data_IF_395915860490
#
_entry.id   IF_395915860490
#
_cell.length_a   1.000
_cell.length_b   1.000
_cell.length_c   1.000
_cell.angle_alpha   90.00
_cell.angle_beta   90.00
_cell.angle_gamma   90.00
#
_symmetry.space_group_name_H-M   'P 1'
#
loop_
_entity.id
_entity.type
_entity.pdbx_description
1 polymer ?
#
# COMPACT_ATOMS: atom_id res chain seq x y z
N UNK A 1 -17.02 21.79 -2.75
CA UNK A 1 -16.98 21.86 -1.18
C UNK A 1 -14.92 21.03 -1.18
N UNK A 2 -14.48 21.28 -0.61
CA UNK A 2 -12.76 20.76 0.01
C UNK A 2 -13.45 18.77 1.06
N UNK A 3 -12.42 18.09 0.01
CA UNK A 3 -12.06 16.93 0.51
C UNK A 3 -10.76 16.78 1.02
N UNK A 4 -10.16 15.84 1.82
CA UNK A 4 -8.69 15.32 2.20
C UNK A 4 -8.54 14.39 1.65
N UNK A 5 -7.81 13.83 1.14
CA UNK A 5 -7.39 12.25 0.83
C UNK A 5 -6.03 12.06 1.52
N UNK A 6 -5.72 11.03 2.28
CA UNK A 6 -4.51 10.55 2.67
C UNK A 6 -3.97 9.85 1.95
N UNK A 7 -2.67 9.70 2.35
CA UNK A 7 -2.04 8.04 1.32
C UNK A 7 -1.49 7.08 2.87
N UNK A 8 -3.47 6.86 3.52
CA UNK A 8 -3.34 5.88 4.43
C UNK A 8 -4.64 5.33 3.62
N UNK A 9 -4.44 3.62 4.33
CA UNK A 9 -5.54 2.46 4.17
C UNK A 9 -7.23 3.14 4.75
N UNK A 10 -8.03 3.31 3.93
CA UNK A 10 -9.34 3.95 4.31
C UNK A 10 -10.03 3.20 5.42
N UNK A 11 -9.79 3.54 6.53
CA UNK A 11 -10.52 2.84 7.48
C UNK A 11 -12.05 3.79 7.58
N UNK A 12 -12.63 4.44 6.93
CA UNK A 12 -13.70 5.16 7.02
C UNK A 12 -15.13 4.32 6.63
N UNK A 13 -16.05 4.12 7.36
CA UNK A 13 -17.49 3.45 6.88
C UNK A 13 -17.91 4.64 5.42
N UNK A 14 -17.99 5.78 4.90
CA UNK A 14 -18.52 6.94 4.08
C UNK A 14 -17.22 6.53 2.96
N UNK A 15 -16.55 5.87 3.04
CA UNK A 15 -15.45 5.39 2.02
C UNK A 15 -15.57 3.72 1.24
N UNK A 16 -16.55 3.76 1.65
CA UNK A 16 -16.89 1.67 1.58
C UNK A 16 -18.18 1.91 1.05
N UNK A 17 -18.34 0.80 0.20
CA UNK A 17 -19.64 0.99 -1.08
C UNK A 17 -19.92 -0.45 -0.47
N UNK A 18 -21.47 -0.95 -0.09
CA UNK A 18 -21.74 -2.68 -0.18
C UNK A 18 -22.52 -2.58 -1.14
N UNK A 19 -22.22 -3.61 -2.86
CA UNK A 19 -22.76 -3.86 -3.70
C UNK A 19 -23.73 -4.91 -3.39
N UNK A 20 -25.15 -5.11 -4.12
CA UNK A 20 -25.51 -6.50 -3.76
C UNK A 20 -26.85 -6.48 -5.20
N UNK A 21 -27.08 -7.67 -5.14
CA UNK A 21 -27.91 -8.48 -6.63
C UNK A 21 -26.66 -8.70 -7.44
N UNK A 22 -25.44 -8.98 -7.25
CA UNK A 22 -24.65 -9.43 -8.64
C UNK A 22 -24.48 -10.71 -8.62
N UNK A 23 -24.25 -10.85 -9.89
CA UNK A 23 -24.45 -12.38 -10.90
C UNK A 23 -23.30 -12.84 -10.53
N UNK A 24 -23.34 -14.40 -11.07
CA UNK A 24 -22.36 -14.75 -10.88
C UNK A 24 -20.95 -15.20 -11.87
N UNK A 25 -20.39 -14.33 -12.05
CA UNK A 25 -19.65 -14.25 -13.54
C UNK A 25 -17.93 -14.22 -13.63
N UNK A 26 -16.72 -14.99 -13.84
CA UNK A 26 -15.87 -15.46 -13.71
C UNK A 26 -14.90 -13.77 -14.07
N UNK A 27 -15.59 -12.57 -14.50
CA UNK A 27 -14.94 -11.35 -14.83
C UNK A 27 -15.45 -10.43 -13.42
N UNK A 28 -16.27 -11.05 -12.26
CA UNK A 28 -16.96 -9.53 -11.13
C UNK A 28 -16.02 -8.68 -10.85
N UNK A 29 -15.35 -9.08 -10.20
CA UNK A 29 -14.74 -8.09 -9.56
C UNK A 29 -13.65 -7.12 -10.39
N UNK A 30 -13.38 -7.75 -11.80
CA UNK A 30 -12.65 -6.80 -13.02
C UNK A 30 -14.36 -5.59 -13.83
N UNK A 31 -15.00 -6.41 -13.60
CA UNK A 31 -16.18 -5.28 -13.69
C UNK A 31 -16.47 -4.21 -13.13
N UNK A 32 -16.66 -4.70 -11.90
CA UNK A 32 -17.22 -3.78 -10.92
C UNK A 32 -15.91 -2.70 -10.73
N UNK A 33 -14.34 -2.65 -10.95
CA UNK A 33 -13.56 -2.36 -11.09
C UNK A 33 -13.72 -0.97 -11.87
N UNK A 34 -13.95 -1.91 -12.96
CA UNK A 34 -14.33 -0.69 -14.27
C UNK A 34 -15.33 0.18 -14.81
N UNK A 35 -16.25 -0.34 -13.78
CA UNK A 35 -17.60 0.09 -13.72
C UNK A 35 -17.41 1.63 -12.56
N UNK A 36 -16.83 1.66 -11.44
CA UNK A 36 -16.58 2.35 -10.03
C UNK A 36 -15.68 2.94 -10.21
N UNK A 37 -14.21 2.85 -11.21
CA UNK A 37 -13.12 3.51 -10.98
C UNK A 37 -13.35 5.10 -11.93
N UNK A 38 -14.28 4.98 -12.73
CA UNK A 38 -15.07 6.24 -13.41
C UNK A 38 -15.21 7.09 -12.53
N UNK A 39 -15.72 7.24 -11.40
CA UNK A 39 -15.66 8.06 -9.93
C UNK A 39 -14.52 8.47 -8.95
N UNK A 40 -13.92 7.68 -9.63
CA UNK A 40 -12.16 8.04 -8.51
C UNK A 40 -11.34 7.02 -8.29
N UNK A 41 -10.87 6.91 -7.39
CA UNK A 41 -9.64 5.55 -7.03
C UNK A 41 -10.33 4.87 -6.04
N UNK A 42 -9.82 3.25 -6.46
CA UNK A 42 -10.45 2.46 -5.59
C UNK A 42 -9.02 1.92 -4.79
N UNK A 43 -9.31 1.95 -3.40
CA UNK A 43 -8.30 0.82 -2.73
C UNK A 43 -8.82 -0.68 -2.71
N UNK A 44 -9.80 -0.86 -3.00
CA UNK A 44 -9.68 -2.36 -2.83
C UNK A 44 -11.59 -2.31 -3.67
N UNK A 45 -11.61 -3.84 -4.11
CA UNK A 45 -12.67 -4.34 -4.62
C UNK A 45 -12.34 -5.66 -4.31
N UNK A 46 -14.20 -6.10 -3.71
CA UNK A 46 -13.90 -7.50 -3.16
C UNK A 46 -15.13 -8.27 -3.55
N UNK A 47 -15.40 -9.23 -3.90
CA UNK A 47 -16.65 -10.05 -4.81
C UNK A 47 -16.73 -11.17 -3.52
N UNK A 48 -17.97 -11.62 -2.94
CA UNK A 48 -17.95 -12.43 -2.17
C UNK A 48 -19.71 -13.39 -2.32
N UNK A 49 -19.49 -14.69 -2.31
CA UNK A 49 -20.44 -15.16 -2.43
C UNK A 49 -21.49 -14.98 -1.07
N UNK A 50 -22.91 -14.80 -1.26
CA UNK A 50 -23.86 -14.57 -0.43
C UNK A 50 -23.98 -15.85 0.53
N UNK A 51 -24.28 -15.63 1.97
CA UNK A 51 -24.46 -16.28 2.92
C UNK A 51 -25.25 -17.38 2.17
N UNK A 52 -25.48 -18.80 2.93
CA UNK A 52 -26.83 -19.66 2.28
C UNK A 52 -28.16 -19.76 3.08
N UNK A 53 -28.31 -17.88 3.96
CA UNK A 53 -29.13 -18.07 4.04
C UNK A 53 -30.04 -16.54 3.78
N UNK A 54 -29.23 -15.94 2.26
CA UNK A 54 -29.44 -15.15 1.57
C UNK A 54 -30.03 -15.46 0.38
N UNK A 55 -30.14 -16.66 0.01
CA UNK A 55 -30.41 -17.10 -1.62
C UNK A 55 -28.92 -17.03 -2.06
N UNK A 56 -28.99 -17.60 -3.59
CA UNK A 56 -27.90 -17.45 -4.42
C UNK A 56 -27.22 -16.21 -4.92
N UNK A 57 -26.20 -16.11 -4.92
CA UNK A 57 -26.02 -14.51 -5.95
C UNK A 57 -24.57 -13.91 -4.68
N UNK A 58 -24.20 -12.60 -5.14
CA UNK A 58 -23.00 -12.46 -4.72
C UNK A 58 -23.07 -11.10 -3.91
N UNK A 59 -22.08 -10.59 -3.52
CA UNK A 59 -22.18 -9.27 -2.92
C UNK A 59 -20.97 -9.01 -3.03
N UNK A 60 -20.28 -7.27 -3.30
CA UNK A 60 -19.16 -6.90 -3.19
C UNK A 60 -19.41 -5.80 -1.90
N UNK A 61 -17.81 -5.45 -1.49
CA UNK A 61 -17.31 -4.63 -0.96
C UNK A 61 -16.25 -3.43 -1.99
N UNK A 62 -16.68 -2.55 -2.20
CA UNK A 62 -16.07 -1.35 -3.01
C UNK A 62 -15.53 -0.48 -1.78
N UNK A 63 -14.01 0.10 -1.61
CA UNK A 63 -13.85 1.20 -0.83
C UNK A 63 -13.03 2.12 -1.93
N UNK A 64 -12.96 3.46 -1.59
CA UNK A 64 -12.28 4.43 -1.96
C UNK A 64 -11.33 4.96 -1.36
N UNK A 65 -10.92 5.96 -1.97
CA UNK A 65 -10.04 6.56 -1.02
C UNK A 65 -10.58 8.19 -0.93
N UNK A 66 -11.56 8.20 -1.63
CA UNK A 66 -12.66 9.62 -0.97
C UNK A 66 -13.98 9.10 -1.49
N UNK A 67 -14.29 9.26 0.43
CA UNK A 67 -15.99 9.55 0.54
C UNK A 67 -16.56 10.42 -0.55
N UNK A 68 -16.28 11.36 -1.21
CA UNK A 68 -16.78 11.97 -1.84
C UNK A 68 -16.92 11.59 -3.58
N UNK A 69 -16.03 10.80 -3.50
CA UNK A 69 -16.22 9.71 -4.80
C UNK A 69 -17.10 8.53 -4.79
N UNK A 70 -16.91 7.92 -2.90
CA UNK A 70 -17.74 6.33 -2.93
C UNK A 70 -19.33 7.20 -3.18
N UNK A 71 -19.94 8.18 -2.52
CA UNK A 71 -21.21 8.88 -2.67
C UNK A 71 -21.32 9.33 -3.95
N UNK A 72 -20.23 9.86 -4.91
CA UNK A 72 -21.15 9.94 -6.17
C UNK A 72 -21.44 8.68 -6.98
N UNK A 73 -20.40 7.57 -6.76
CA UNK A 73 -20.64 6.01 -7.33
C UNK A 73 -21.68 5.76 -6.72
N UNK A 74 -22.26 6.09 -5.57
CA UNK A 74 -23.53 5.29 -4.70
C UNK A 74 -24.84 5.84 -5.43
N UNK A 75 -24.72 7.16 -5.70
CA UNK A 75 -25.60 8.37 -6.38
C UNK A 75 -25.71 7.43 -8.00
N UNK A 76 -25.01 7.27 -8.53
CA UNK A 76 -24.95 7.31 -10.51
C UNK A 76 -25.35 5.52 -10.44
N UNK A 77 -25.05 4.65 -9.33
CA UNK A 77 -24.91 3.13 -9.44
C UNK A 77 -26.46 2.69 -8.84
N UNK A 78 -26.95 3.25 -7.95
CA UNK A 78 -28.06 2.50 -7.52
C UNK A 78 -28.76 2.21 -8.29
N UNK A 79 -29.71 1.62 -8.19
CA UNK A 79 -30.86 0.70 -8.90
C UNK A 79 -30.30 0.72 -10.32
N UNK A 80 -29.51 0.84 -11.02
CA UNK A 80 -28.93 0.63 -12.35
C UNK A 80 -28.45 -0.69 -12.76
N UNK A 81 -28.27 -1.15 -13.92
CA UNK A 81 -28.17 -1.97 -14.80
C UNK A 81 -26.46 -1.69 -15.51
N UNK A 82 -25.60 -2.02 -14.73
CA UNK A 82 -23.82 -1.39 -15.30
C UNK A 82 -23.59 -2.08 -16.32
N UNK A 83 -23.47 -3.76 -15.48
CA UNK A 83 -23.05 -4.67 -17.19
C UNK A 83 -23.68 -6.12 -16.42
N UNK A 84 -24.73 -6.63 -16.26
CA UNK A 84 -25.73 -6.71 -16.33
C UNK A 84 -27.21 -6.87 -15.79
N UNK A 85 -27.82 -7.60 -16.68
CA UNK A 85 -29.06 -7.09 -16.74
C UNK A 85 -30.03 -7.13 -15.55
N UNK A 86 -30.08 -7.21 -14.45
CA UNK A 86 -30.66 -7.44 -13.39
C UNK A 86 -29.74 -5.49 -12.43
N UNK A 87 -31.03 -5.12 -11.76
CA UNK A 87 -30.34 -3.62 -11.13
C UNK A 87 -29.15 -3.89 -9.98
N UNK A 88 -28.09 -3.21 -9.82
CA UNK A 88 -27.30 -2.92 -8.49
C UNK A 88 -28.25 -2.42 -7.34
N UNK A 89 -28.20 -2.73 -6.07
CA UNK A 89 -28.23 -2.02 -5.28
C UNK A 89 -27.31 -1.86 -4.76
N UNK A 90 -26.96 -0.18 -4.34
CA UNK A 90 -25.22 0.00 -3.79
C UNK A 90 -25.74 1.01 -3.05
N UNK A 91 -24.90 0.81 -1.38
CA UNK A 91 -25.36 1.57 -0.33
C UNK A 91 -23.65 2.05 -0.06
N UNK A 92 -24.11 3.37 0.90
CA UNK A 92 -22.58 3.47 1.61
C UNK A 92 -22.85 2.63 3.37
N UNK A 93 -21.37 2.42 3.35
CA UNK A 93 -21.80 1.52 4.58
C UNK A 93 -22.07 2.78 6.21
N UNK A 94 -23.05 2.59 6.64
CA UNK A 94 -22.88 2.92 8.16
C UNK A 94 -22.31 2.42 8.97
N UNK A 95 -22.25 1.25 9.15
CA UNK A 95 -21.54 0.65 10.20
C UNK A 95 -19.98 1.26 10.90
N UNK A 96 -19.87 1.99 11.26
CA UNK A 96 -18.38 2.33 11.92
C UNK A 96 -17.92 0.92 12.88
N UNK A 97 -16.92 0.41 12.24
CA UNK A 97 -15.71 -0.83 13.17
C UNK A 97 -15.30 0.00 14.82
N UNK A 98 -16.21 -0.05 15.80
CA UNK A 98 -15.31 0.16 16.86
C UNK A 98 -14.05 -0.42 16.92
N UNK A 99 -13.57 -0.85 16.60
CA UNK A 99 -12.01 -1.13 16.34
C UNK A 99 -10.96 0.38 16.04
N UNK A 100 -10.43 0.61 17.10
CA UNK A 100 -9.39 1.72 16.67
C UNK A 100 -8.43 1.01 15.42
N UNK A 101 -8.97 0.91 14.04
CA UNK A 101 -7.85 0.77 13.38
C UNK A 101 -6.55 1.19 13.17
N UNK A 102 -6.03 1.20 14.20
CA UNK A 102 -4.17 1.63 13.68
C UNK A 102 -3.86 2.25 12.33
N UNK A 103 -4.06 3.54 12.06
CA UNK A 103 -3.65 4.31 11.23
C UNK A 103 -2.70 3.84 9.57
N UNK A 104 -3.23 2.67 9.42
CA UNK A 104 -2.31 2.19 8.33
C UNK A 104 -1.56 2.55 7.82
N UNK A 105 0.21 2.49 7.25
CA UNK A 105 0.36 2.73 6.09
C UNK A 105 -0.24 2.19 4.91
N UNK A 106 -0.18 3.37 3.32
CA UNK A 106 -0.56 2.53 2.11
C UNK A 106 0.67 1.79 1.64
N UNK A 107 0.60 0.80 1.37
CA UNK A 107 1.42 0.10 0.36
C UNK A 107 2.07 1.12 -0.48
N UNK A 108 3.28 0.66 -0.96
CA UNK A 108 4.37 1.46 -1.80
C UNK A 108 3.48 1.92 -3.10
N UNK A 109 3.09 0.71 -3.96
CA UNK A 109 2.33 0.39 -5.15
C UNK A 109 0.97 0.96 -4.75
N UNK A 110 0.26 1.04 -4.24
CA UNK A 110 -1.09 2.16 -3.92
C UNK A 110 -0.64 3.96 -3.66
N UNK A 111 0.23 3.50 -2.32
CA UNK A 111 0.35 5.10 -2.94
C UNK A 111 1.20 6.02 -4.15
N UNK A 112 2.01 4.93 -5.09
CA UNK A 112 1.91 5.47 -6.10
C UNK A 112 0.67 5.52 -7.27
N UNK A 113 0.12 4.80 -7.19
CA UNK A 113 -0.88 4.88 -8.00
C UNK A 113 -2.55 5.76 -7.69
N UNK A 114 -2.29 6.22 -6.48
CA UNK A 114 -2.86 7.60 -5.83
C UNK A 114 -2.13 8.58 -6.17
N UNK A 115 -0.70 8.72 -6.38
CA UNK A 115 0.17 9.59 -6.81
C UNK A 115 -0.25 9.87 -8.00
N UNK A 116 0.05 8.98 -9.17
CA UNK A 116 -0.03 9.18 -10.43
C UNK A 116 -1.64 9.64 -10.36
N UNK A 117 -2.56 9.13 -9.81
CA UNK A 117 -4.18 9.77 -10.68
C UNK A 117 -4.33 11.14 -10.09
N UNK A 118 -3.52 11.61 -8.99
CA UNK A 118 -3.92 13.00 -8.38
C UNK A 118 -3.04 14.03 -8.84
N UNK A 119 -2.01 13.91 -9.05
CA UNK A 119 -0.94 14.75 -9.30
C UNK A 119 0.15 14.29 -10.56
N UNK A 120 -0.75 13.20 -11.15
CA UNK A 120 -0.25 12.66 -12.73
C UNK A 120 1.25 12.24 -12.42
N UNK A 121 1.53 11.37 -13.49
CA UNK A 121 3.11 10.55 -13.84
C UNK A 121 4.14 11.75 -13.48
N UNK A 122 4.20 12.60 -14.17
CA UNK A 122 5.02 13.77 -13.35
C UNK A 122 4.97 14.77 -12.91
N UNK A 123 4.34 14.79 -11.75
CA UNK A 123 4.24 15.75 -10.82
C UNK A 123 4.53 14.87 -9.58
N UNK A 124 5.07 14.26 -9.53
CA UNK A 124 6.10 13.79 -8.27
C UNK A 124 6.98 13.11 -8.38
N UNK A 125 7.97 12.70 -7.88
CA UNK A 125 9.71 11.81 -7.67
C UNK A 125 9.83 11.60 -7.22
N UNK A 126 10.77 10.37 -7.07
CA UNK A 126 11.63 9.32 -5.42
C UNK A 126 12.79 8.91 -5.88
N UNK A 127 13.83 9.52 -5.14
CA UNK A 127 14.91 9.56 -5.00
C UNK A 127 15.13 8.57 -3.77
N UNK A 128 16.14 7.23 -3.82
CA UNK A 128 16.75 6.70 -2.82
C UNK A 128 17.86 7.82 -2.57
N UNK A 129 18.04 7.50 -0.74
CA UNK A 129 19.19 8.52 -0.43
C UNK A 129 19.91 7.71 0.19
N UNK A 130 19.63 6.46 0.81
CA UNK A 130 20.63 5.46 1.27
C UNK A 130 19.84 4.28 1.28
N UNK A 131 20.52 2.92 1.30
CA UNK A 131 20.59 1.89 1.35
C UNK A 131 21.75 0.60 2.05
N UNK A 132 21.28 0.61 3.16
CA UNK A 132 22.30 0.24 4.34
C UNK A 132 21.81 -1.37 4.46
N UNK A 133 22.96 -2.54 4.44
CA UNK A 133 22.93 -3.29 4.76
C UNK A 133 23.11 -3.01 6.61
N UNK A 134 21.91 -3.78 7.75
CA UNK A 134 22.46 -3.76 8.86
C UNK A 134 22.17 -5.34 9.48
N UNK A 135 22.64 -6.24 8.93
CA UNK A 135 22.43 -7.76 9.27
C UNK A 135 23.37 -7.62 10.14
N UNK A 136 23.06 -7.62 11.06
CA UNK A 136 24.67 -8.03 12.16
C UNK A 136 25.00 -7.27 12.92
N UNK A 137 24.19 -6.14 13.47
CA UNK A 137 23.99 -5.22 14.65
C UNK A 137 22.67 -5.76 15.64
N UNK A 138 22.39 -7.03 15.42
CA UNK A 138 21.40 -8.11 16.56
C UNK A 138 22.80 -8.11 17.60
N UNK A 139 22.90 -7.48 18.68
CA UNK A 139 23.54 -7.16 19.73
C UNK A 139 24.36 -8.74 20.21
N UNK A 140 25.09 -8.97 20.65
CA UNK A 140 25.94 -9.43 21.10
C UNK A 140 25.60 -10.03 22.82
N UNK A 141 24.00 -10.71 22.14
CA UNK A 141 23.20 -11.62 23.08
C UNK A 141 24.24 -13.18 23.35
N UNK A 142 25.21 -13.72 22.92
CA UNK A 142 25.94 -14.29 23.72
C UNK A 142 25.49 -14.59 25.12
N UNK A 143 24.43 -15.02 25.58
CA UNK A 143 24.24 -15.95 26.60
C UNK A 143 23.10 -16.75 26.88
N UNK A 144 23.16 -18.16 27.02
CA UNK A 144 21.87 -19.18 27.22
C UNK A 144 21.52 -19.70 25.89
N UNK A 145 21.68 -20.71 25.52
CA UNK A 145 20.79 -21.31 24.76
C UNK A 145 20.28 -21.98 24.01
N UNK A 146 20.87 -22.72 22.91
CA UNK A 146 20.57 -23.65 21.87
C UNK A 146 19.02 -23.03 21.42
N UNK A 147 18.41 -22.49 20.64
CA UNK A 147 17.79 -21.92 19.95
C UNK A 147 17.75 -21.45 18.50
N UNK A 148 17.91 -22.93 17.75
CA UNK A 148 17.76 -22.30 16.01
C UNK A 148 17.82 -21.07 15.86
N UNK A 149 19.33 -20.34 15.44
CA UNK A 149 19.37 -19.48 14.71
C UNK A 149 18.77 -18.93 13.89
N UNK A 150 17.85 -17.74 14.09
CA UNK A 150 16.89 -17.58 12.97
C UNK A 150 17.73 -16.29 12.20
N UNK A 151 18.46 -16.69 11.15
CA UNK A 151 19.42 -15.76 10.85
C UNK A 151 18.24 -14.75 9.83
N UNK A 152 18.18 -13.54 10.14
CA UNK A 152 17.45 -12.67 9.66
C UNK A 152 18.39 -11.39 8.52
N UNK A 153 18.00 -11.14 7.65
CA UNK A 153 18.56 -10.00 6.76
C UNK A 153 17.66 -8.65 7.10
N UNK A 154 18.62 -7.78 7.51
CA UNK A 154 17.81 -6.44 7.66
C UNK A 154 18.61 -5.04 7.04
N UNK A 155 17.63 -4.14 6.10
CA UNK A 155 18.51 -3.12 5.37
C UNK A 155 17.40 -2.23 6.04
N UNK A 156 18.07 -0.83 5.94
CA UNK A 156 17.72 -0.30 6.23
C UNK A 156 17.61 0.99 5.51
N UNK A 157 16.23 1.90 4.49
CA UNK A 157 16.83 2.38 3.42
C UNK A 157 16.10 4.17 4.16
N UNK A 158 16.59 5.11 3.40
CA UNK A 158 15.88 5.94 3.39
C UNK A 158 15.64 6.66 1.82
N UNK A 159 14.67 7.42 1.79
CA UNK A 159 13.86 7.66 0.38
C UNK A 159 13.35 9.00 0.30
N UNK A 160 13.56 9.82 -0.38
CA UNK A 160 13.04 11.53 -0.56
C UNK A 160 11.90 11.04 -2.01
N UNK A 161 10.92 12.03 -1.33
CA UNK A 161 9.75 12.32 -2.33
C UNK A 161 9.66 13.46 -2.45
N UNK A 162 9.23 13.96 -4.27
CA UNK A 162 9.73 15.30 -4.06
C UNK A 162 8.33 15.79 -5.08
N UNK A 163 7.63 16.78 -4.98
CA UNK A 163 6.54 17.29 -6.09
C UNK A 163 6.40 18.87 -5.95
N UNK A 164 7.42 18.88 -7.09
CA UNK A 164 8.62 19.97 -7.68
C UNK A 164 7.06 21.67 -7.95
N UNK A 165 5.95 21.27 -8.68
CA UNK A 165 4.77 21.89 -8.69
C UNK A 165 4.25 22.34 -7.18
N UNK A 166 4.81 22.00 -5.87
CA UNK A 166 3.74 22.13 -4.96
C UNK A 166 4.52 22.59 -3.53
N UNK A 167 5.76 22.83 -4.15
CA UNK A 167 6.99 23.14 -3.07
C UNK A 167 7.18 21.94 -2.36
N UNK A 168 6.74 20.67 -1.82
CA UNK A 168 6.56 19.71 -1.15
C UNK A 168 8.11 18.93 -1.30
N UNK A 169 8.21 18.67 -0.24
CA UNK A 169 9.57 17.56 -0.20
C UNK A 169 9.34 16.81 1.22
N UNK A 170 9.50 15.63 1.01
CA UNK A 170 9.08 14.71 2.36
C UNK A 170 10.26 13.29 2.18
N UNK A 171 10.68 13.02 3.23
CA UNK A 171 11.62 11.59 3.31
C UNK A 171 10.61 10.37 4.31
N UNK A 172 11.13 9.94 3.60
CA UNK A 172 10.88 8.01 4.48
C UNK A 172 11.96 7.52 4.89
N UNK A 173 11.89 7.07 6.43
CA UNK A 173 12.79 5.98 6.71
C UNK A 173 12.27 4.82 7.24
N UNK A 174 13.04 3.70 6.33
CA UNK A 174 11.96 2.12 7.00
C UNK A 174 13.19 1.31 7.19
N UNK A 175 12.64 0.18 8.17
CA UNK A 175 13.52 -0.82 8.04
C UNK A 175 12.99 -2.09 7.11
N UNK A 176 13.36 -3.11 6.21
CA UNK A 176 13.15 -4.20 5.66
C UNK A 176 13.89 -5.71 6.47
N UNK A 177 12.87 -6.00 7.09
CA UNK A 177 13.72 -7.72 7.38
C UNK A 177 13.09 -8.68 6.94
N UNK A 178 13.45 -9.83 6.99
CA UNK A 178 13.21 -10.71 6.30
C UNK A 178 14.00 -12.52 6.88
N UNK A 179 13.14 -12.78 7.47
CA UNK A 179 14.30 -14.20 8.01
C UNK A 179 14.52 -15.47 6.87
N UNK A 180 15.32 -15.87 7.20
CA UNK A 180 16.09 -17.08 6.58
C UNK A 180 15.89 -17.83 7.65
N UNK A 181 15.10 -18.96 7.17
CA UNK A 181 14.90 -20.30 7.58
C UNK A 181 16.26 -21.29 7.51
N UNK A 182 16.51 -22.05 8.49
CA UNK A 182 17.89 -22.64 8.55
C UNK A 182 18.56 -23.25 7.10
N UNK A 183 19.34 -22.57 6.50
CA UNK A 183 19.64 -23.37 5.15
C UNK A 183 21.28 -22.43 4.89
N UNK A 184 22.01 -22.52 4.70
CA UNK A 184 23.29 -22.34 4.41
C UNK A 184 23.52 -21.87 2.95
N UNK A 185 22.48 -21.62 2.26
CA UNK A 185 22.99 -21.51 1.22
C UNK A 185 23.06 -20.42 0.33
N UNK A 186 23.69 -19.83 -0.45
CA UNK A 186 24.11 -18.37 -0.71
C UNK A 186 23.02 -18.27 -1.87
N UNK A 187 22.64 -19.14 -2.17
CA UNK A 187 20.96 -18.73 -3.40
C UNK A 187 19.98 -18.13 -2.73
N UNK A 188 19.40 -18.76 -1.16
CA UNK A 188 18.62 -17.91 -0.33
C UNK A 188 19.04 -16.82 0.36
N UNK A 189 20.53 -16.93 0.95
CA UNK A 189 20.76 -15.02 0.96
C UNK A 189 20.80 -14.41 0.03
N UNK A 190 21.11 -14.70 -1.07
CA UNK A 190 21.02 -13.56 -1.93
C UNK A 190 19.16 -13.17 -2.18
N UNK A 191 18.41 -13.85 -2.28
CA UNK A 191 17.20 -13.62 -2.64
C UNK A 191 16.05 -13.16 -1.19
N UNK A 192 16.71 -13.47 -0.16
CA UNK A 192 16.50 -12.74 0.85
C UNK A 192 16.73 -11.61 0.90
N UNK A 193 17.89 -10.79 0.85
CA UNK A 193 18.61 -9.92 0.65
C UNK A 193 17.88 -8.63 -0.33
N UNK A 194 17.73 -9.44 -1.42
CA UNK A 194 16.71 -8.13 -2.73
C UNK A 194 15.60 -8.54 -2.06
N UNK A 195 15.02 -9.31 -1.33
CA UNK A 195 13.64 -8.66 -0.36
C UNK A 195 13.30 -8.05 0.41
N UNK A 196 14.35 -8.37 1.35
CA UNK A 196 15.08 -7.23 2.57
C UNK A 196 14.81 -5.51 1.77
N UNK A 197 15.49 -5.33 1.34
CA UNK A 197 15.87 -4.27 0.19
C UNK A 197 14.39 -3.84 -0.52
N UNK A 198 14.14 -4.64 -1.47
CA UNK A 198 12.79 -4.06 -1.67
C UNK A 198 11.29 -3.74 -0.77
N UNK A 199 11.74 -4.47 0.23
CA UNK A 199 10.81 -4.55 1.76
C UNK A 199 11.15 -2.82 2.22
N UNK A 200 12.71 -2.72 2.64
CA UNK A 200 12.96 -1.21 3.03
C UNK A 200 12.48 0.02 2.52
N UNK A 201 12.78 -0.45 1.01
CA UNK A 201 12.75 0.92 0.10
C UNK A 201 11.06 1.43 -0.38
N UNK A 202 10.41 0.15 -0.26
CA UNK A 202 8.75 0.08 -0.02
C UNK A 202 8.40 0.92 0.83
N UNK A 203 8.63 0.39 2.01
CA UNK A 203 8.04 0.93 3.51
C UNK A 203 8.70 2.36 3.50
N UNK A 204 9.87 2.52 3.49
CA UNK A 204 10.40 4.12 3.41
C UNK A 204 9.56 5.05 2.30
N UNK A 205 9.26 4.76 1.26
CA UNK A 205 8.67 4.91 0.03
C UNK A 205 7.10 5.73 0.39
N UNK A 206 6.39 4.27 1.76
CA UNK A 206 5.20 4.91 1.73
C UNK A 206 4.90 5.60 3.05
N UNK A 207 6.83 5.65 3.72
CA UNK A 207 6.28 6.72 5.23
C UNK A 207 6.41 7.94 4.59
N UNK A 208 7.55 8.57 3.74
CA UNK A 208 7.33 9.61 3.06
C UNK A 208 6.43 9.86 2.66
N UNK A 209 5.10 9.35 1.91
CA UNK A 209 4.34 9.82 1.21
C UNK A 209 2.98 9.90 2.33
N UNK A 210 2.63 9.22 3.56
CA UNK A 210 2.26 9.39 4.08
C UNK A 210 2.24 10.62 5.13
N UNK A 211 3.07 11.67 5.30
CA UNK A 211 3.17 12.87 5.34
C UNK A 211 2.58 14.11 4.26
N UNK A 212 2.00 13.28 3.10
CA UNK A 212 1.30 14.04 2.02
C UNK A 212 0.12 14.32 2.33
N UNK A 213 -0.89 15.44 2.31
CA UNK A 213 -2.14 14.95 2.28
C UNK A 213 -2.51 15.86 0.96
N UNK A 214 -3.33 15.03 -0.20
CA UNK A 214 -4.01 15.97 -1.07
C UNK A 214 -5.45 16.45 -0.93
N UNK A 215 -5.67 17.85 -1.51
CA UNK A 215 -6.72 18.77 -0.79
C UNK A 215 -7.64 18.56 -1.99
N UNK A 216 -8.58 17.62 -2.43
CA UNK A 216 -9.43 17.70 -3.86
C UNK A 216 -10.65 18.13 -3.62
N UNK A 217 -10.48 19.60 -4.83
CA UNK A 217 -11.76 20.38 -4.77
C UNK A 217 -12.68 19.54 -5.77
N UNK A 218 -13.85 20.32 -5.70
CA UNK A 218 -15.10 19.08 -6.93
C UNK A 218 -14.89 19.23 -7.98
N UNK A 219 -14.25 20.90 -8.42
CA UNK A 219 -13.93 20.85 -9.85
C UNK A 219 -12.54 19.80 -10.59
N UNK A 220 -12.07 18.90 -9.49
CA UNK A 220 -11.13 17.93 -9.84
C UNK A 220 -9.74 18.73 -9.95
N UNK A 221 -9.73 20.10 -9.54
CA UNK A 221 -8.17 20.73 -8.65
C UNK A 221 -7.26 19.93 -7.20
N UNK A 222 -6.50 19.77 -7.35
CA UNK A 222 -5.80 19.04 -6.21
C UNK A 222 -4.56 20.25 -5.86
N UNK A 223 -4.78 20.51 -4.37
CA UNK A 223 -3.63 21.23 -3.83
C UNK A 223 -2.87 20.30 -2.61
N UNK A 224 -1.70 20.25 -2.44
CA UNK A 224 -0.88 19.64 -1.92
C UNK A 224 -0.68 20.37 -0.50
N UNK A 225 -0.56 19.66 0.80
CA UNK A 225 -0.09 19.88 2.00
C UNK A 225 0.80 19.66 2.64
N UNK A 226 1.25 19.74 3.36
CA UNK A 226 2.97 18.96 4.09
C UNK A 226 2.13 18.72 5.82
N UNK A 227 1.99 17.82 5.98
CA UNK A 227 1.42 17.45 7.58
C UNK A 227 2.68 16.31 7.98
N UNK A 228 3.55 17.02 9.00
CA UNK A 228 4.58 16.66 9.78
C UNK A 228 3.04 15.61 10.77
N UNK A 229 3.30 14.75 10.64
CA UNK A 229 3.23 14.22 11.90
C UNK A 229 3.76 14.28 12.64
N UNK A 230 4.19 14.75 14.33
CA UNK A 230 4.32 15.02 15.34
C UNK A 230 5.41 14.13 15.86
N UNK A 231 6.77 13.65 15.19
CA UNK A 231 8.00 13.39 15.48
C UNK A 231 9.05 13.10 14.62
N UNK A 232 9.18 13.43 13.72
CA UNK A 232 9.70 12.53 12.40
C UNK A 232 10.67 13.86 11.79
N UNK A 233 12.11 14.49 12.53
CA UNK A 233 12.70 15.42 12.19
C UNK A 233 13.72 14.91 10.85
N UNK A 234 13.08 13.76 10.38
CA UNK A 234 13.84 13.19 9.20
C UNK A 234 13.75 14.34 8.04
N UNK A 235 13.15 14.93 7.65
CA UNK A 235 12.33 15.77 6.43
C UNK A 235 13.53 17.14 6.68
N UNK A 236 14.04 17.28 7.73
CA UNK A 236 15.35 18.70 8.31
C UNK A 236 16.80 18.32 8.17
N UNK A 237 16.78 16.86 8.62
CA UNK A 237 18.48 16.61 8.46
C UNK A 237 18.77 16.67 6.65
N UNK A 238 20.31 16.62 6.60
CA UNK A 238 20.93 16.96 5.34
C UNK A 238 20.70 15.30 5.25
N UNK A 239 21.18 15.59 3.76
CA UNK A 239 21.31 14.03 3.09
C UNK A 239 22.42 13.46 4.02
N UNK A 240 23.76 13.94 4.14
CA UNK A 240 25.11 13.55 5.35
C UNK A 240 24.20 13.26 6.48
N UNK A 241 23.85 14.07 7.39
CA UNK A 241 22.94 14.02 8.54
C UNK A 241 22.19 12.32 8.64
N UNK A 242 21.14 12.13 7.85
CA UNK A 242 20.33 11.01 7.78
C UNK A 242 21.48 9.77 7.19
N UNK A 243 22.82 9.28 6.16
CA UNK A 243 23.65 8.92 5.95
C UNK A 243 24.11 9.00 7.48
N UNK A 244 24.61 9.59 8.21
CA UNK A 244 25.40 9.42 9.47
C UNK A 244 24.33 8.67 10.30
N UNK A 245 22.89 9.41 10.62
CA UNK A 245 22.05 8.30 11.68
C UNK A 245 21.81 7.11 11.64
N UNK A 246 22.04 6.47 10.17
CA UNK A 246 21.91 5.73 9.61
C UNK A 246 22.71 4.55 10.23
N UNK A 247 23.84 5.03 9.82
CA UNK A 247 25.50 4.36 10.56
C UNK A 247 25.66 4.50 11.94
N UNK A 248 24.72 4.96 12.98
CA UNK A 248 25.09 4.80 14.53
C UNK A 248 24.07 4.15 15.34
N UNK A 249 22.67 3.45 14.36
CA UNK A 249 21.73 2.56 15.25
C UNK A 249 21.36 3.27 16.58
N UNK A 250 20.81 3.94 17.04
CA UNK A 250 19.79 3.87 17.64
C UNK A 250 18.41 4.58 17.35
N UNK A 251 18.12 3.87 16.32
CA UNK A 251 16.58 4.18 16.09
C UNK A 251 15.83 3.32 16.43
N UNK A 252 14.45 3.46 17.49
CA UNK A 252 13.68 2.48 18.12
C UNK A 252 12.51 2.94 17.07
N UNK A 253 12.88 2.08 16.28
CA UNK A 253 11.54 1.73 15.11
C UNK A 253 10.80 0.74 15.56
N UNK A 254 9.58 1.31 15.48
CA UNK A 254 8.13 0.31 16.24
C UNK A 254 8.19 -0.91 15.21
N UNK A 255 8.55 -2.02 15.16
CA UNK A 255 7.74 -2.73 14.45
C UNK A 255 6.97 -3.17 14.34
N UNK A 256 6.35 -2.36 13.12
CA UNK A 256 4.81 -2.61 12.84
C UNK A 256 4.57 -4.20 11.83
N UNK A 257 4.68 -4.89 12.94
CA UNK A 257 4.16 -6.35 12.52
C UNK A 257 2.77 -6.47 11.77
N UNK A 258 2.72 -6.82 10.19
CA UNK A 258 1.77 -6.38 9.45
C UNK A 258 1.51 -7.73 8.78
N UNK A 259 0.10 -8.09 9.22
CA UNK A 259 0.10 -9.70 8.02
C UNK A 259 0.10 -9.23 6.91
N UNK A 260 1.54 -10.52 6.82
CA UNK A 260 2.26 -10.58 5.56
C UNK A 260 1.33 -10.77 3.91
N UNK A 261 0.04 -10.83 4.31
CA UNK A 261 -1.17 -11.47 3.68
C UNK A 261 -0.96 -10.42 1.94
N UNK A 262 -1.12 -9.32 2.61
CA UNK A 262 -1.51 -8.34 1.40
C UNK A 262 0.09 -7.98 0.72
N UNK A 263 0.91 -8.04 1.59
CA UNK A 263 2.51 -7.54 0.99
C UNK A 263 3.08 -8.31 -0.18
N UNK A 264 2.76 -9.75 0.07
CA UNK A 264 3.33 -11.18 -1.01
C UNK A 264 2.54 -11.32 -2.25
N UNK A 265 1.04 -11.08 -1.88
CA UNK A 265 0.10 -11.14 -3.24
C UNK A 265 0.25 -10.19 -4.48
N UNK A 266 1.34 -9.27 -4.42
CA UNK A 266 1.35 -7.87 -5.78
C UNK A 266 2.66 -8.75 -5.71
N UNK A 267 4.03 -9.18 -4.93
CA UNK A 267 4.86 -9.59 -5.64
C UNK A 267 5.28 -10.56 -6.73
N UNK A 268 4.14 -11.26 -6.96
CA UNK A 268 4.16 -12.72 -8.10
C UNK A 268 3.76 -12.06 -9.34
N UNK A 269 3.68 -11.25 -9.49
CA UNK A 269 3.70 -10.82 -11.30
C UNK A 269 4.92 -11.09 -12.00
N UNK A 270 4.94 -12.88 -12.73
CA UNK A 270 5.73 -12.96 -13.66
C UNK A 270 7.27 -12.87 -13.61
N UNK A 271 8.13 -13.91 -13.89
CA UNK A 271 9.02 -14.41 -14.67
C UNK A 271 9.03 -15.94 -15.26
N UNK A 272 7.85 -15.90 -16.32
CA UNK A 272 7.58 -17.19 -17.03
C UNK A 272 8.37 -16.81 -18.22
N UNK A 273 9.94 -17.40 -18.21
CA UNK A 273 10.81 -17.15 -19.58
C UNK A 273 9.90 -17.93 -20.38
N UNK A 274 9.49 -18.16 -21.76
CA UNK A 274 8.84 -18.82 -23.04
C UNK A 274 10.00 -20.08 -23.07
N UNK A 275 9.98 -21.41 -22.81
CA UNK A 275 11.13 -22.01 -22.95
C UNK A 275 10.88 -22.15 -24.67
N UNK A 276 11.91 -21.67 -24.91
CA UNK A 276 12.33 -22.19 -26.59
C UNK A 276 12.53 -23.77 -26.88
N UNK A 277 11.52 -24.08 -27.33
CA UNK A 277 11.01 -25.21 -28.53
C UNK A 277 12.82 -25.45 -29.25
N UNK A 278 13.64 -26.29 -28.92
CA UNK A 278 14.52 -26.37 -30.34
C UNK A 278 13.63 -27.40 -31.08
N UNK A 279 13.87 -27.36 -32.61
CA UNK A 279 13.18 -28.78 -33.26
C UNK A 279 14.29 -29.77 -33.60
N UNK A 280 13.95 -30.67 -33.07
CA UNK A 280 14.57 -31.81 -33.52
C UNK A 280 14.42 -32.05 -35.12
N UNK A 281 16.29 -32.57 -35.66
CA UNK A 281 16.21 -32.72 -36.84
C UNK A 281 16.25 -34.47 -36.74
#
# INVERSE_FOLDING_TARGET
MAEVVEFRVPAGSHQTLLVWGLEPDPGLERSLFSAFSKFGPLYSVRAHRNAAVAGPGYYAIIKFYSAGDARRAQRACNGQRLFQESPLKVCVCTKQKAFQQHVLALNSNKCQELANHYLGFNGWSSRIITLQNVSGFDGENEELGETLQKRSVKYLCAVEVTLPHHGVCTRGVALGEVDIENSRDPLKFGTASRRAQKVSVGKALSCAFQKILLVVLENGRVAVEYNPTQEELTDSLTEEELKGLVQVSELSLEQFDLEEEEVLSDLSFDDELPSREVPSN
#
